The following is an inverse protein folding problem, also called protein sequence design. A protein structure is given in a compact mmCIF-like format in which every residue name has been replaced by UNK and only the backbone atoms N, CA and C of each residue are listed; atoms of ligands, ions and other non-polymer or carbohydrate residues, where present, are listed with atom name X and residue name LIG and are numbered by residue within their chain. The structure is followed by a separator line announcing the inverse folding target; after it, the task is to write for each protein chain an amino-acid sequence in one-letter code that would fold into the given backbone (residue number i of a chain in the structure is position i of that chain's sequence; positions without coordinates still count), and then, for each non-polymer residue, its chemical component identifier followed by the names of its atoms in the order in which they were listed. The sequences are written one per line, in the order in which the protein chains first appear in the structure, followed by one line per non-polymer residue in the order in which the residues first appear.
data_IF_609654921396
#
_entry.id   IF_609654921396
#
_cell.length_a   1.000
_cell.length_b   1.000
_cell.length_c   1.000
_cell.angle_alpha   90.00
_cell.angle_beta   90.00
_cell.angle_gamma   90.00
#
_symmetry.space_group_name_H-M   'P 1'
#
loop_
_entity.id
_entity.type
_entity.pdbx_description
1 polymer ?
#
# COMPACT_ATOMS: atom_id res chain seq x y z
N UNK A 1 -13.40 -8.41 -7.78
CA UNK A 1 -13.13 -9.13 -6.52
C UNK A 1 -13.92 -8.66 -5.45
N UNK A 2 -14.18 -8.27 -4.34
CA UNK A 2 -14.75 -7.66 -3.90
C UNK A 2 -13.70 -6.61 -2.83
N UNK A 3 -13.97 -5.36 -2.61
CA UNK A 3 -13.24 -4.41 -2.32
C UNK A 3 -13.97 -3.69 -1.48
N UNK A 4 -13.68 -3.37 0.00
CA UNK A 4 -14.78 -2.55 0.66
C UNK A 4 -15.96 -2.81 0.73
N UNK A 5 -16.37 -4.29 0.81
CA UNK A 5 -17.73 -4.96 0.84
C UNK A 5 -18.50 -4.29 -0.59
N UNK A 6 -18.07 -3.69 -1.89
CA UNK A 6 -17.61 -3.44 -3.31
C UNK A 6 -17.57 -4.70 -3.99
N UNK A 7 -18.32 -4.94 -5.05
CA UNK A 7 -17.90 -5.93 -6.22
C UNK A 7 -17.32 -5.44 -6.96
N UNK A 8 -16.47 -5.65 -7.88
CA UNK A 8 -15.65 -4.87 -8.80
C UNK A 8 -15.19 -6.28 -9.77
N UNK A 9 -15.26 -6.21 -10.94
CA UNK A 9 -14.91 -6.60 -12.35
C UNK A 9 -13.21 -7.35 -12.03
N UNK A 10 -12.76 -6.42 -11.16
CA UNK A 10 -11.45 -6.55 -11.20
C UNK A 10 -11.00 -8.07 -11.01
N UNK A 11 -9.56 -9.04 -10.99
CA UNK A 11 -9.18 -9.98 -10.34
C UNK A 11 -9.13 -9.99 -9.26
N UNK A 12 -9.27 -11.32 -8.85
CA UNK A 12 -9.11 -11.19 -7.22
C UNK A 12 -7.66 -12.06 -7.01
N UNK A 13 -6.85 -11.96 -8.23
CA UNK A 13 -5.83 -12.69 -8.34
C UNK A 13 -4.71 -12.51 -9.25
N UNK A 14 -3.12 -12.86 -8.84
CA UNK A 14 -2.51 -12.09 -10.66
C UNK A 14 -1.17 -12.16 -10.09
N UNK A 15 -0.23 -12.01 -11.50
CA UNK A 15 0.95 -12.59 -11.28
C UNK A 15 1.78 -11.31 -11.85
N UNK A 16 3.32 -11.61 -10.70
CA UNK A 16 4.19 -9.47 -11.29
C UNK A 16 4.94 -10.25 -11.06
N UNK A 17 5.13 -10.56 -12.84
CA UNK A 17 6.43 -11.21 -13.35
C UNK A 17 7.73 -10.01 -12.96
N UNK A 18 7.54 -8.74 -12.90
CA UNK A 18 8.45 -7.84 -12.83
C UNK A 18 7.85 -6.55 -11.70
N UNK A 19 8.76 -6.18 -10.84
CA UNK A 19 8.17 -5.38 -10.21
C UNK A 19 7.90 -3.90 -10.39
N UNK A 20 6.83 -3.59 -9.95
CA UNK A 20 6.62 -2.29 -10.38
C UNK A 20 6.78 -1.33 -9.15
N UNK A 21 6.70 -0.06 -9.77
CA UNK A 21 7.05 0.76 -9.20
C UNK A 21 6.08 1.74 -8.08
N UNK A 22 4.77 1.56 -8.56
CA UNK A 22 3.83 1.80 -7.73
C UNK A 22 3.46 0.78 -6.42
N UNK A 23 4.67 -0.47 -6.35
CA UNK A 23 4.54 -1.30 -5.46
C UNK A 23 5.80 -1.29 -4.90
N UNK A 24 6.36 -0.72 -4.56
CA UNK A 24 8.15 -0.25 -4.43
C UNK A 24 7.61 0.89 -3.55
N UNK A 25 7.50 0.26 -2.14
CA UNK A 25 7.15 1.32 -0.91
C UNK A 25 8.95 1.86 -0.31
N UNK A 26 10.00 1.32 -0.89
CA UNK A 26 11.33 1.29 -0.42
C UNK A 26 11.60 2.91 -0.40
N UNK A 27 11.96 3.43 0.71
CA UNK A 27 12.55 4.73 0.60
C UNK A 27 13.90 4.97 -0.64
N UNK A 28 13.56 5.35 -1.15
CA UNK A 28 15.06 6.05 -2.71
C UNK A 28 16.14 6.04 -1.60
N UNK A 29 17.33 5.11 -2.22
CA UNK A 29 18.74 5.27 -1.41
C UNK A 29 18.63 4.36 0.10
N UNK A 30 17.78 4.34 0.71
CA UNK A 30 17.50 3.30 1.73
C UNK A 30 17.37 2.30 1.74
N UNK A 31 17.80 1.64 2.51
CA UNK A 31 17.67 -0.22 2.89
C UNK A 31 16.09 -0.47 2.97
N UNK A 32 15.59 -1.72 3.07
CA UNK A 32 14.19 -1.91 2.38
C UNK A 32 13.14 -1.84 3.47
N UNK A 33 13.68 -1.74 4.80
CA UNK A 33 13.61 -1.39 6.12
C UNK A 33 12.72 0.04 6.13
N UNK A 34 13.40 1.14 5.61
CA UNK A 34 12.71 2.44 5.38
C UNK A 34 11.98 2.53 4.26
N UNK A 35 10.48 2.61 4.75
CA UNK A 35 9.35 3.12 3.31
C UNK A 35 8.74 4.49 3.42
N UNK A 36 8.39 4.56 2.35
CA UNK A 36 7.76 6.37 2.12
C UNK A 36 6.89 5.74 1.29
N UNK A 37 5.14 5.95 2.42
CA UNK A 37 3.81 5.80 1.51
C UNK A 37 4.04 6.99 1.04
N UNK A 38 2.33 6.64 -0.36
CA UNK A 38 2.56 8.06 -1.01
C UNK A 38 1.62 8.81 0.01
N UNK A 39 2.62 10.33 -0.12
CA UNK A 39 1.74 11.30 0.73
C UNK A 39 0.58 11.88 0.26
N UNK A 40 -0.27 11.34 -0.40
CA UNK A 40 -1.33 12.38 -1.25
C UNK A 40 -2.57 11.48 -0.51
N UNK A 41 -2.20 10.10 0.37
CA UNK A 41 -3.03 9.27 1.31
C UNK A 41 -2.86 9.57 2.56
N UNK A 42 -1.41 9.96 2.82
CA UNK A 42 -0.88 9.10 3.88
C UNK A 42 -0.37 10.46 4.82
N UNK A 43 -0.44 11.05 4.37
CA UNK A 43 0.22 12.45 4.90
C UNK A 43 -0.49 13.28 6.11
N UNK A 44 -0.03 13.66 7.66
CA UNK A 44 -0.55 14.09 8.27
C UNK A 44 -2.13 13.26 9.31
N UNK A 45 -2.42 11.97 8.41
CA UNK A 45 -2.66 10.91 9.01
C UNK A 45 -2.29 10.66 10.62
N UNK A 46 -2.99 10.59 11.58
CA UNK A 46 -2.34 10.63 13.50
C UNK A 46 -1.95 9.78 13.20
N UNK A 47 -2.91 8.63 13.05
CA UNK A 47 -3.15 6.93 13.73
C UNK A 47 -3.37 6.24 12.64
N UNK A 48 -3.03 6.18 11.69
CA UNK A 48 -3.19 5.47 10.06
C UNK A 48 -3.05 3.50 10.20
N UNK A 49 -1.74 3.76 11.36
CA UNK A 49 -1.80 2.17 11.69
C UNK A 49 -2.55 1.26 12.93
N UNK A 50 -3.17 0.12 12.96
CA UNK A 50 -3.54 -0.27 13.76
C UNK A 50 -2.82 -1.27 14.40
N UNK A 51 -1.61 -1.95 14.16
CA UNK A 51 -0.55 -2.41 14.72
C UNK A 51 0.82 -1.13 14.76
N UNK A 52 2.00 -2.23 15.05
CA UNK A 52 3.06 -1.81 15.81
C UNK A 52 4.19 -0.91 14.26
N UNK A 53 3.63 -0.51 13.31
CA UNK A 53 4.10 0.51 12.56
C UNK A 53 3.90 2.20 13.36
N UNK A 54 4.94 2.95 13.19
CA UNK A 54 4.51 4.57 13.73
C UNK A 54 5.32 4.93 12.65
N UNK A 55 5.11 6.94 12.64
CA UNK A 55 5.81 7.67 11.92
C UNK A 55 6.95 7.32 12.21
N UNK A 56 8.12 7.62 11.12
CA UNK A 56 9.36 8.33 11.55
C UNK A 56 8.77 10.24 10.90
N UNK A 57 8.68 10.36 10.15
CA UNK A 57 7.72 11.54 9.36
C UNK A 57 6.25 11.44 9.11
N UNK A 58 5.57 12.16 9.59
CA UNK A 58 3.92 11.93 9.29
C UNK A 58 3.90 12.92 7.96
N UNK A 59 4.85 13.88 7.81
CA UNK A 59 4.63 14.76 7.01
C UNK A 59 4.81 14.31 5.45
N UNK A 60 6.24 13.82 5.13
CA UNK A 60 6.62 13.23 4.05
C UNK A 60 6.11 11.39 4.13
N UNK A 61 5.29 10.91 4.83
CA UNK A 61 4.65 9.77 5.31
C UNK A 61 6.02 8.43 4.91
N UNK A 62 6.62 8.62 6.05
CA UNK A 62 7.57 8.17 6.16
C UNK A 62 7.56 7.02 7.83
N UNK A 63 8.00 5.71 7.43
CA UNK A 63 8.15 4.60 8.24
C UNK A 63 8.98 3.57 8.43
N UNK A 64 9.11 3.17 9.27
CA UNK A 64 10.39 2.25 9.35
C UNK A 64 9.64 0.48 9.37
N UNK A 65 9.64 -0.15 8.67
CA UNK A 65 9.71 -1.46 9.29
C UNK A 65 10.36 -2.17 10.62
N UNK A 66 10.25 -2.85 11.51
CA UNK A 66 11.26 -3.54 12.72
C UNK A 66 11.02 -4.65 12.73
N UNK A 67 11.49 -5.36 11.53
CA UNK A 67 11.59 -7.07 11.29
C UNK A 67 11.14 -7.73 10.06
N UNK A 68 11.22 -9.28 9.94
CA UNK A 68 11.08 -9.56 8.66
C UNK A 68 9.86 -10.11 8.98
N UNK A 69 9.55 -10.55 7.74
CA UNK A 69 7.81 -10.74 7.44
C UNK A 69 6.31 -10.24 8.37
N UNK A 70 6.63 -9.24 8.69
CA UNK A 70 5.55 -8.05 9.45
C UNK A 70 4.40 -7.89 8.20
N UNK A 71 2.79 -8.25 8.92
CA UNK A 71 2.10 -7.60 7.95
C UNK A 71 1.53 -6.16 8.78
N UNK A 72 0.91 -5.17 7.80
CA UNK A 72 0.37 -4.02 8.71
C UNK A 72 -0.87 -3.88 8.14
N UNK A 73 -1.43 -3.52 9.08
CA UNK A 73 -3.45 -3.03 9.19
C UNK A 73 -3.34 -1.74 9.55
N UNK A 74 -3.80 -1.28 8.28
CA UNK A 74 -4.06 0.25 8.03
C UNK A 74 -5.68 0.58 8.61
N UNK A 75 -6.04 1.47 9.38
CA UNK A 75 -6.65 2.12 9.29
C UNK A 75 -8.11 2.80 8.63
N UNK A 76 -8.73 2.19 7.64
CA UNK A 76 -9.53 3.00 6.28
C UNK A 76 -10.47 3.17 7.07
N UNK A 77 -11.51 2.49 7.74
CA UNK A 77 -12.32 3.45 8.63
C UNK A 77 -12.08 4.71 8.76
N UNK A 78 -11.04 5.43 9.32
CA UNK A 78 -10.68 6.73 10.18
C UNK A 78 -10.11 7.32 9.20
N UNK A 79 -9.63 7.00 8.30
CA UNK A 79 -8.73 7.06 7.24
C UNK A 79 -9.17 6.44 5.58
N UNK A 80 -10.21 7.16 5.17
CA UNK A 80 -11.06 6.49 3.83
C UNK A 80 -10.06 6.66 2.44
N UNK A 81 -8.90 7.92 2.67
CA UNK A 81 -8.21 7.59 0.96
C UNK A 81 -7.49 6.17 1.17
N UNK A 82 -7.06 5.99 2.66
CA UNK A 82 -6.25 4.54 2.28
C UNK A 82 -7.33 3.47 0.91
N UNK A 83 -8.13 3.49 1.87
CA UNK A 83 -9.28 2.62 0.88
C UNK A 83 -8.47 3.14 -1.25
N UNK A 84 -9.32 4.53 -1.13
CA UNK A 84 -8.38 4.90 -2.75
C UNK A 84 -6.58 4.46 -3.18
N UNK A 85 -6.11 4.60 -2.60
CA UNK A 85 -5.03 3.95 -2.48
C UNK A 85 -5.06 2.21 -2.87
N UNK A 86 -5.78 1.51 -1.98
CA UNK A 86 -5.72 0.09 -2.64
C UNK A 86 -6.53 -0.08 -3.59
N UNK A 87 -7.41 0.56 -3.96
CA UNK A 87 -8.17 0.33 -5.30
C UNK A 87 -7.02 1.10 -6.30
N UNK A 88 -6.46 1.96 -6.08
CA UNK A 88 -5.48 2.25 -6.96
C UNK A 88 -4.37 1.11 -7.51
N UNK A 89 -3.71 0.39 -6.23
CA UNK A 89 -2.96 -0.24 -6.45
C UNK A 89 -3.10 -1.56 -7.29
N UNK A 90 -4.74 -1.91 -7.07
CA UNK A 90 -5.09 -3.10 -7.70
C UNK A 90 -5.75 -2.73 -9.12
N UNK A 91 -6.08 -1.23 -8.87
CA UNK A 91 -6.80 -1.22 -10.59
C UNK A 91 -5.24 -1.41 -11.35
N UNK A 92 -4.27 -0.14 -11.22
CA UNK A 92 -3.02 -0.05 -12.04
C UNK A 92 -2.41 -1.35 -12.35
N UNK A 93 -2.45 -2.32 -11.93
CA UNK A 93 -1.99 -3.70 -11.81
C UNK A 93 -2.66 -4.80 -12.79
N UNK A 94 -3.76 -4.48 -13.17
CA UNK A 94 -4.88 -5.90 -13.30
C UNK A 94 -5.23 -6.25 -14.46
N UNK A 95 -4.54 -5.60 -15.44
CA UNK A 95 -4.13 -5.55 -16.82
C UNK A 95 -3.07 -5.79 -16.89
N UNK A 96 -2.01 -6.07 -15.94
CA UNK A 96 -0.69 -7.12 -15.94
C UNK A 96 -0.60 -8.32 -15.42
N UNK A 97 -1.93 -8.65 -14.99
CA UNK A 97 -2.15 -9.68 -14.31
C UNK A 97 -3.05 -10.95 -15.12
N UNK A 98 -3.50 -10.17 -16.20
CA UNK A 98 -4.16 -11.28 -17.11
C UNK A 98 -3.25 -11.37 -18.79
N UNK A 99 -2.10 -11.05 -18.99
CA UNK A 99 -1.36 -11.14 -20.13
C UNK A 99 -0.20 -12.10 -19.55
N UNK A 100 -1.00 -13.47 -19.50
CA UNK A 100 0.59 -14.30 -19.58
C UNK A 100 -0.85 -15.75 -19.29
N UNK A 101 -1.46 -16.42 -20.51
CA UNK A 101 -2.18 -17.45 -20.30
C UNK A 101 -1.83 -17.69 -21.95
#
# INVERSE_FOLDING_TARGET
MNLNGERTDLPGYGYFGESHESLILTEKNKSRSNWQLPAEYFSFAEKPFLNRLNWLDKKLAKVKCLGRGQEFILNSEKYPKINLWAYSLVEQNADKISKKI
#
